data_IF_229245452802
#
_entry.id   IF_229245452802
#
_cell.length_a   1.000
_cell.length_b   1.000
_cell.length_c   1.000
_cell.angle_alpha   90.00
_cell.angle_beta   90.00
_cell.angle_gamma   90.00
#
_symmetry.space_group_name_H-M   'P 1'
#
loop_
_entity.id
_entity.type
_entity.pdbx_description
1 polymer ?
#
# COMPACT_ATOMS: atom_id res chain seq x y z
N UNK A 1 14.05 0.21 -4.73
CA UNK A 1 12.45 0.21 -4.71
C UNK A 1 12.51 -0.83 -3.84
N UNK A 2 11.15 -0.93 -2.72
CA UNK A 2 11.12 -2.56 -1.97
C UNK A 2 10.11 -3.19 -2.46
N UNK A 3 10.05 -4.46 -3.39
CA UNK A 3 8.05 -5.03 -3.62
C UNK A 3 8.25 -6.11 -1.75
N UNK A 4 6.64 -5.52 -1.78
CA UNK A 4 6.06 -6.35 -0.93
C UNK A 4 5.05 -6.96 -1.56
N UNK A 5 4.84 -8.61 -1.26
CA UNK A 5 3.84 -9.49 -1.46
C UNK A 5 2.49 -9.37 -0.67
N UNK A 6 1.71 -9.30 -0.88
CA UNK A 6 0.53 -9.36 -0.03
C UNK A 6 0.28 -10.86 0.21
N UNK A 7 -0.05 -11.35 1.79
CA UNK A 7 -0.41 -12.73 1.87
C UNK A 7 -1.67 -12.60 2.44
N UNK A 8 -1.94 -13.92 2.51
CA UNK A 8 -3.31 -14.39 3.05
C UNK A 8 -3.76 -13.45 4.63
N UNK A 9 -3.23 -13.11 5.79
CA UNK A 9 -3.24 -12.34 6.82
C UNK A 9 -3.19 -10.71 6.55
N UNK A 10 -3.32 -10.13 5.21
CA UNK A 10 -3.30 -8.94 5.17
C UNK A 10 -4.20 -8.91 3.62
N UNK A 11 -5.09 -9.93 3.33
CA UNK A 11 -5.71 -9.88 2.28
C UNK A 11 -7.37 -9.02 3.05
N UNK A 12 -7.89 -8.76 2.00
CA UNK A 12 -9.15 -8.01 1.93
C UNK A 12 -8.71 -6.74 2.86
N UNK A 13 -7.74 -6.43 3.05
CA UNK A 13 -7.49 -4.95 3.76
C UNK A 13 -7.45 -3.74 2.77
N UNK A 14 -7.74 -2.71 2.97
CA UNK A 14 -7.71 -1.28 2.45
C UNK A 14 -6.21 -1.23 2.52
N UNK A 15 -5.55 -0.25 1.37
CA UNK A 15 -4.34 0.33 1.50
C UNK A 15 -3.94 0.73 2.18
N UNK A 16 -4.52 2.02 2.66
CA UNK A 16 -3.97 3.07 3.61
C UNK A 16 -3.93 2.59 4.97
N UNK A 17 -4.96 1.19 5.85
CA UNK A 17 -4.61 0.46 6.57
C UNK A 17 -3.47 -0.31 6.80
N UNK A 18 -3.00 -1.08 5.47
CA UNK A 18 -1.94 -1.79 5.34
C UNK A 18 -0.59 -1.06 5.58
N UNK A 19 -0.61 0.44 4.69
CA UNK A 19 0.34 1.08 5.00
C UNK A 19 0.96 1.24 6.28
N UNK A 20 -0.37 1.66 7.28
CA UNK A 20 -0.05 2.00 8.78
C UNK A 20 0.28 1.45 9.34
N UNK A 21 0.17 0.11 8.98
CA UNK A 21 0.52 -1.30 10.06
C UNK A 21 1.99 -1.72 9.52
N UNK A 22 2.61 -1.29 7.74
CA UNK A 22 3.76 -1.59 7.90
C UNK A 22 4.57 -0.49 7.89
N UNK A 23 4.07 0.70 7.72
CA UNK A 23 4.94 1.99 7.96
C UNK A 23 4.54 2.65 9.35
N UNK A 24 4.67 2.40 10.58
CA UNK A 24 4.17 2.69 11.87
C UNK A 24 4.75 4.02 11.85
N UNK A 25 6.11 4.07 11.85
CA UNK A 25 6.69 5.82 11.61
C UNK A 25 6.18 6.56 11.00
N UNK A 26 5.43 6.06 9.88
CA UNK A 26 5.60 7.20 8.80
C UNK A 26 3.47 8.42 9.13
N UNK A 27 3.72 9.12 9.05
CA UNK A 27 2.47 10.11 9.72
C UNK A 27 1.44 9.83 8.30
N UNK A 28 0.13 9.90 8.53
CA UNK A 28 -0.59 9.43 7.51
C UNK A 28 -0.77 10.50 6.19
N UNK A 29 -0.36 11.77 6.50
CA UNK A 29 0.02 12.94 5.32
C UNK A 29 0.95 12.50 4.37
N UNK A 30 2.22 11.71 4.97
CA UNK A 30 2.97 11.33 4.21
C UNK A 30 2.63 10.44 3.00
N UNK A 31 1.64 9.11 4.06
CA UNK A 31 1.48 7.97 3.30
C UNK A 31 -0.02 8.32 1.87
N UNK A 32 -0.89 9.53 2.28
CA UNK A 32 -1.22 10.15 1.14
C UNK A 32 -0.24 11.01 0.19
N UNK A 33 0.54 11.98 0.69
CA UNK A 33 1.50 12.22 -0.35
C UNK A 33 2.34 11.40 -1.43
N UNK A 34 2.47 9.54 -1.15
CA UNK A 34 2.92 8.95 -1.50
C UNK A 34 2.05 8.36 -2.66
N UNK A 35 1.16 8.12 -2.24
CA UNK A 35 -0.13 7.65 -3.19
C UNK A 35 -0.46 8.39 -3.92
N UNK A 36 -0.45 10.09 -3.95
CA UNK A 36 -0.52 10.75 -4.66
C UNK A 36 0.23 11.09 -5.63
N UNK A 37 1.79 10.90 -5.12
CA UNK A 37 2.95 11.05 -5.96
C UNK A 37 3.61 9.73 -6.86
N UNK A 38 2.33 9.10 -6.94
CA UNK A 38 2.80 7.66 -7.23
C UNK A 38 4.19 7.10 -7.01
N UNK A 39 4.51 7.40 -5.77
CA UNK A 39 5.81 6.38 -5.20
C UNK A 39 5.31 4.94 -5.01
N UNK A 40 4.08 5.11 -4.36
CA UNK A 40 3.10 4.02 -4.13
C UNK A 40 2.55 2.76 -5.08
N UNK A 41 3.08 2.14 -5.74
CA UNK A 41 2.14 1.40 -7.07
C UNK A 41 1.81 -0.25 -5.95
N UNK A 42 0.70 -0.67 -6.74
CA UNK A 42 0.23 -1.57 -6.60
C UNK A 42 -0.37 -2.24 -7.89
N UNK A 43 0.33 -3.80 -8.18
CA UNK A 43 0.38 -4.20 -9.29
C UNK A 43 1.44 -3.45 -10.59
N UNK A 44 2.08 -2.58 -10.57
CA UNK A 44 2.59 -1.60 -11.33
C UNK A 44 1.83 -0.17 -11.43
N UNK A 45 0.66 -0.43 -10.97
CA UNK A 45 -0.47 0.70 -11.43
C UNK A 45 -0.31 1.78 -10.37
N UNK A 46 -1.39 2.91 -10.55
CA UNK A 46 -1.74 4.05 -9.93
C UNK A 46 -2.35 2.98 -8.58
N UNK A 47 -1.78 3.57 -7.08
CA UNK A 47 -1.92 2.87 -5.87
C UNK A 47 -3.79 3.99 -5.71
N UNK A 48 -4.50 3.64 -5.13
CA UNK A 48 -5.63 4.66 -4.22
C UNK A 48 -5.64 4.29 -3.04
N UNK A 49 -6.27 4.91 -2.15
CA UNK A 49 -5.91 5.17 -1.12
C UNK A 49 -7.15 4.14 -0.17
N UNK A 50 -8.22 3.70 -0.45
CA UNK A 50 -9.39 3.26 -0.35
C UNK A 50 -9.35 2.38 -1.29
N UNK A 51 -8.64 1.48 -2.20
CA UNK A 51 -8.41 0.44 -2.58
C UNK A 51 -8.25 -0.69 -1.71
N UNK A 52 -9.04 -2.16 -1.79
CA UNK A 52 -8.88 -3.17 -1.12
C UNK A 52 -7.80 -4.32 -1.95
N UNK A 53 -6.99 -4.30 -1.29
CA UNK A 53 -5.63 -5.29 -1.59
C UNK A 53 -6.05 -7.01 -1.17
N UNK A 54 -5.87 -7.38 -2.53
CA UNK A 54 -5.89 -8.88 -2.79
C UNK A 54 -4.78 -9.98 -2.38
N UNK A 55 -5.00 -10.70 -2.08
CA UNK A 55 -3.65 -12.40 -2.07
C UNK A 55 -2.92 -12.01 -3.51
N UNK A 56 -1.06 -12.01 -2.98
CA UNK A 56 -0.90 -11.42 -4.22
C UNK A 56 -0.64 -10.84 -4.95
N UNK A 57 -1.45 -9.86 -4.11
CA UNK A 57 -1.04 -8.24 -5.23
C UNK A 57 0.41 -8.09 -4.64
N UNK A 58 0.91 -7.55 -5.55
CA UNK A 58 2.39 -6.85 -5.45
C UNK A 58 2.70 -4.91 -4.90
N UNK A 59 3.26 -4.76 -3.89
CA UNK A 59 3.14 -3.17 -3.39
C UNK A 59 4.30 -3.03 -3.75
N UNK A 60 4.59 -1.73 -4.37
CA UNK A 60 5.89 -0.99 -4.85
C UNK A 60 5.57 0.04 -4.34
N UNK A 61 7.01 0.15 -2.99
CA UNK A 61 6.99 1.09 -2.42
C UNK A 61 8.40 1.56 -2.69
#
# INVERSE_FOLDING_TARGET
>A
MREVIIGENDEEQRLDRFLKKYLPKAPNHLLQKYIRTKKIKVNKKRAQPDQILNKDDVLNI
#
